data_IF_341946078835
#
_entry.id   IF_341946078835
#
_cell.length_a   1.000
_cell.length_b   1.000
_cell.length_c   1.000
_cell.angle_alpha   90.00
_cell.angle_beta   90.00
_cell.angle_gamma   90.00
#
_symmetry.space_group_name_H-M   'P 1'
#
loop_
_entity.id
_entity.type
_entity.pdbx_description
1 polymer ?
#
# COMPACT_ATOMS: atom_id res chain seq x y z
N UNK A 1 -56.96 -15.69 49.06
CA UNK A 1 -56.20 -15.26 48.23
C UNK A 1 -54.77 -15.74 48.61
N UNK A 2 -54.53 -16.30 46.79
CA UNK A 2 -53.63 -17.21 47.29
C UNK A 2 -52.22 -16.10 46.50
N UNK A 3 -50.73 -16.00 47.44
CA UNK A 3 -49.87 -15.54 46.82
C UNK A 3 -49.14 -16.72 46.06
N UNK A 4 -48.47 -16.27 44.27
CA UNK A 4 -47.87 -16.75 43.84
C UNK A 4 -46.38 -17.52 43.96
N UNK A 5 -46.35 -19.55 44.26
CA UNK A 5 -45.49 -20.02 44.99
C UNK A 5 -45.01 -20.47 43.15
N UNK A 6 -43.29 -20.29 43.47
CA UNK A 6 -42.32 -20.42 42.15
C UNK A 6 -41.78 -19.62 41.18
N UNK A 7 -41.25 -18.70 41.76
CA UNK A 7 -40.13 -18.16 41.06
C UNK A 7 -39.39 -18.98 41.49
N UNK A 8 -39.10 -20.18 40.96
CA UNK A 8 -37.60 -20.51 41.50
C UNK A 8 -37.08 -21.95 40.19
N UNK A 9 -37.18 -21.30 38.91
CA UNK A 9 -36.55 -22.36 38.51
C UNK A 9 -34.56 -21.38 37.83
N UNK A 10 -34.35 -20.24 38.21
CA UNK A 10 -33.25 -19.50 38.13
C UNK A 10 -32.35 -20.14 38.93
N UNK A 11 -32.01 -21.01 39.65
CA UNK A 11 -30.77 -22.11 40.17
C UNK A 11 -29.88 -22.84 39.33
N UNK A 12 -28.85 -22.24 39.14
CA UNK A 12 -27.32 -23.40 39.05
C UNK A 12 -27.65 -24.44 38.12
N UNK A 13 -27.68 -24.21 37.21
CA UNK A 13 -27.32 -25.55 36.02
C UNK A 13 -26.24 -25.44 35.57
N UNK A 14 -25.00 -26.06 36.88
CA UNK A 14 -24.08 -26.54 36.18
C UNK A 14 -23.73 -27.93 35.09
N UNK A 15 -22.94 -28.23 34.09
CA UNK A 15 -22.83 -28.37 33.19
C UNK A 15 -22.81 -30.44 33.29
N UNK A 16 -23.43 -30.83 34.23
CA UNK A 16 -23.25 -32.26 35.11
C UNK A 16 -25.46 -31.96 34.73
N UNK A 17 -26.06 -30.68 35.36
CA UNK A 17 -27.13 -30.79 35.14
C UNK A 17 -28.10 -30.57 34.19
N UNK A 18 -26.98 -29.94 33.30
CA UNK A 18 -27.90 -29.40 31.90
C UNK A 18 -28.10 -30.78 30.60
N UNK A 19 -27.34 -31.77 31.28
CA UNK A 19 -27.48 -33.21 30.51
C UNK A 19 -28.79 -34.40 31.15
N UNK A 20 -29.31 -33.68 32.53
CA UNK A 20 -30.34 -34.19 33.45
C UNK A 20 -31.26 -33.61 32.70
N UNK A 21 -31.37 -31.98 32.87
CA UNK A 21 -32.34 -31.29 32.13
C UNK A 21 -32.92 -31.53 30.64
N UNK A 22 -31.92 -31.81 30.12
CA UNK A 22 -32.28 -32.18 28.27
C UNK A 22 -32.76 -33.66 28.39
N UNK A 23 -32.66 -35.26 29.53
CA UNK A 23 -33.08 -35.88 29.22
C UNK A 23 -34.91 -35.76 30.07
N UNK A 24 -35.05 -34.96 31.28
CA UNK A 24 -35.79 -34.88 31.74
C UNK A 24 -37.30 -34.21 30.43
N UNK A 25 -36.57 -32.77 29.93
CA UNK A 25 -37.41 -32.42 28.72
C UNK A 25 -37.50 -32.98 27.64
N UNK A 26 -36.81 -34.15 27.19
CA UNK A 26 -37.20 -35.00 26.32
C UNK A 26 -38.08 -36.25 26.70
N UNK A 27 -38.11 -36.56 28.27
CA UNK A 27 -38.88 -37.52 28.45
C UNK A 27 -40.08 -37.20 28.93
N UNK A 28 -40.68 -35.90 29.07
CA UNK A 28 -41.45 -35.82 29.41
C UNK A 28 -42.10 -34.58 27.96
N UNK A 29 -41.49 -34.93 26.92
CA UNK A 29 -41.87 -35.06 25.91
C UNK A 29 -42.18 -36.29 24.69
N UNK A 30 -42.38 -37.34 25.79
CA UNK A 30 -42.80 -38.51 24.81
C UNK A 30 -43.62 -38.88 24.47
N UNK A 31 -43.63 -38.71 22.91
CA UNK A 31 -44.28 -38.72 22.44
C UNK A 31 -45.68 -39.87 22.12
N UNK A 32 -46.55 -39.25 22.59
CA UNK A 32 -47.68 -40.31 22.34
C UNK A 32 -48.37 -39.62 21.54
N UNK A 33 -48.04 -39.94 20.16
CA UNK A 33 -48.29 -40.09 19.05
C UNK A 33 -49.89 -40.40 18.25
N UNK A 34 -50.63 -40.10 19.11
CA UNK A 34 -52.38 -40.30 19.43
C UNK A 34 -53.26 -39.41 18.37
N UNK A 35 -52.59 -38.04 17.55
CA UNK A 35 -53.19 -37.12 16.72
C UNK A 35 -52.57 -36.54 15.62
N UNK A 36 -52.24 -36.99 14.45
CA UNK A 36 -51.80 -36.48 13.76
C UNK A 36 -51.95 -34.73 13.41
N UNK A 37 -52.89 -34.40 13.71
CA UNK A 37 -53.29 -32.75 13.63
C UNK A 37 -52.26 -32.14 14.66
N UNK A 38 -51.91 -32.99 16.06
CA UNK A 38 -51.03 -31.69 16.71
C UNK A 38 -49.74 -31.70 16.35
N UNK A 39 -49.25 -32.31 15.37
CA UNK A 39 -47.61 -32.57 15.10
C UNK A 39 -47.14 -31.06 14.69
N UNK A 40 -48.30 -30.66 14.02
CA UNK A 40 -47.11 -28.73 14.07
C UNK A 40 -46.95 -28.05 15.29
N UNK A 41 -47.90 -27.94 15.85
CA UNK A 41 -48.01 -27.63 17.18
C UNK A 41 -46.97 -28.00 17.82
N UNK A 42 -46.13 -29.23 18.08
CA UNK A 42 -45.39 -29.93 18.48
C UNK A 42 -43.84 -29.93 17.88
N UNK A 43 -43.63 -29.58 16.85
CA UNK A 43 -42.32 -29.36 15.87
C UNK A 43 -42.38 -27.27 16.06
N UNK A 44 -43.27 -26.91 16.54
CA UNK A 44 -43.21 -25.29 16.92
C UNK A 44 -42.25 -25.89 18.25
N UNK A 45 -43.61 -26.52 18.92
CA UNK A 45 -42.39 -26.11 20.50
C UNK A 45 -41.02 -26.99 20.61
N UNK A 46 -40.72 -27.79 19.49
CA UNK A 46 -39.62 -28.14 19.70
C UNK A 46 -38.81 -27.74 19.15
N UNK A 47 -39.30 -26.86 18.30
CA UNK A 47 -38.02 -25.24 17.49
C UNK A 47 -37.46 -24.24 18.91
N UNK A 48 -39.00 -23.79 19.32
CA UNK A 48 -38.93 -22.97 20.16
C UNK A 48 -37.70 -23.85 21.81
N UNK A 49 -38.07 -24.92 22.19
CA UNK A 49 -37.16 -25.37 23.13
C UNK A 49 -35.55 -25.64 22.28
N UNK A 50 -35.35 -25.65 21.38
CA UNK A 50 -34.40 -26.04 20.87
C UNK A 50 -32.99 -24.78 20.75
N UNK A 51 -34.71 -23.47 20.15
CA UNK A 51 -34.06 -22.24 20.18
C UNK A 51 -33.63 -21.68 21.65
N UNK A 52 -34.37 -21.99 22.75
CA UNK A 52 -34.06 -21.70 24.13
C UNK A 52 -32.31 -22.28 24.52
N UNK A 53 -32.20 -23.77 24.25
CA UNK A 53 -31.28 -24.49 24.41
C UNK A 53 -30.13 -23.78 23.61
N UNK A 54 -30.08 -23.31 22.58
CA UNK A 54 -28.65 -22.52 21.41
C UNK A 54 -28.54 -21.77 22.52
N UNK A 55 -29.03 -20.63 22.77
CA UNK A 55 -29.33 -19.51 23.32
C UNK A 55 -28.17 -19.88 25.13
N UNK A 56 -28.69 -20.46 25.41
CA UNK A 56 -28.25 -21.12 27.20
C UNK A 56 -26.91 -21.50 26.78
N UNK A 57 -26.49 -22.41 25.98
CA UNK A 57 -25.46 -22.88 25.65
C UNK A 57 -24.44 -21.81 25.19
N UNK A 58 -24.82 -21.14 24.32
CA UNK A 58 -24.01 -19.72 23.69
C UNK A 58 -23.60 -18.98 25.00
N UNK A 59 -24.43 -18.47 25.56
CA UNK A 59 -24.57 -17.81 27.26
C UNK A 59 -23.75 -18.19 28.20
N UNK A 60 -23.85 -19.51 28.04
CA UNK A 60 -22.80 -20.13 28.92
C UNK A 60 -21.26 -20.37 28.44
N UNK A 61 -21.07 -20.65 27.05
CA UNK A 61 -19.96 -20.92 26.38
C UNK A 61 -19.23 -19.22 26.38
N UNK A 62 -20.26 -17.99 26.09
CA UNK A 62 -19.58 -17.00 26.54
C UNK A 62 -18.83 -16.58 27.48
N UNK A 63 -19.92 -17.08 28.75
CA UNK A 63 -19.60 -16.82 30.10
C UNK A 63 -17.95 -17.65 30.91
N UNK A 64 -17.70 -18.72 30.23
CA UNK A 64 -16.95 -19.74 30.35
C UNK A 64 -15.51 -19.32 29.81
N UNK A 65 -16.06 -18.49 28.18
CA UNK A 65 -14.62 -18.13 28.10
C UNK A 65 -14.12 -16.89 28.33
N UNK A 66 -15.64 -15.58 29.06
CA UNK A 66 -14.77 -14.71 29.40
C UNK A 66 -14.46 -14.66 31.13
N UNK A 67 -14.78 -16.04 32.00
CA UNK A 67 -14.02 -16.02 32.87
C UNK A 67 -12.78 -16.72 33.15
N UNK A 68 -12.46 -17.55 31.88
CA UNK A 68 -11.33 -17.62 31.19
C UNK A 68 -10.26 -16.60 30.65
N UNK A 69 -10.59 -15.76 30.26
CA UNK A 69 -10.29 -14.56 29.77
C UNK A 69 -9.63 -13.40 30.66
N UNK A 70 -10.24 -13.77 32.05
CA UNK A 70 -10.20 -13.19 32.97
C UNK A 70 -9.02 -13.55 34.03
N UNK A 71 -9.30 -14.79 34.22
CA UNK A 71 -8.79 -15.46 35.40
C UNK A 71 -7.37 -16.35 35.16
N UNK A 72 -7.89 -16.66 33.71
CA UNK A 72 -6.46 -17.55 33.44
C UNK A 72 -5.52 -17.02 32.24
N UNK A 73 -6.22 -16.15 31.12
CA UNK A 73 -5.55 -15.42 30.66
C UNK A 73 -4.95 -14.17 31.45
N UNK A 74 -3.45 -14.20 31.68
CA UNK A 74 -3.24 -12.75 32.23
C UNK A 74 -3.44 -12.12 31.04
N UNK A 75 -3.78 -10.88 31.19
CA UNK A 75 -4.52 -9.39 30.68
C UNK A 75 -3.14 -9.61 29.78
N UNK A 76 -2.77 -9.90 28.42
CA UNK A 76 -2.08 -9.23 28.14
C UNK A 76 -1.44 -8.06 28.15
N UNK A 77 -0.58 -7.84 29.18
CA UNK A 77 -0.47 -6.44 29.58
C UNK A 77 -0.46 -5.23 28.09
N UNK A 78 -1.35 -4.23 28.00
CA UNK A 78 -1.59 -3.53 26.76
C UNK A 78 -0.19 -2.52 26.60
N UNK A 79 0.52 -2.95 26.86
CA UNK A 79 1.79 -2.14 26.74
C UNK A 79 1.70 -1.04 25.36
N UNK A 80 2.04 -0.06 26.42
CA UNK A 80 1.91 1.58 25.50
C UNK A 80 2.45 1.27 23.99
N UNK A 81 3.55 0.42 24.28
CA UNK A 81 4.82 0.32 23.31
C UNK A 81 3.67 -0.32 21.98
N UNK A 82 2.77 -1.54 22.31
CA UNK A 82 1.70 -2.31 21.04
C UNK A 82 0.92 -1.51 21.01
N UNK A 83 -0.16 -0.57 21.63
CA UNK A 83 -0.80 0.62 21.56
C UNK A 83 -0.03 1.32 20.35
N UNK A 84 0.93 1.94 20.54
CA UNK A 84 1.83 3.11 19.60
C UNK A 84 1.93 2.57 18.33
N UNK A 85 2.10 1.31 18.05
CA UNK A 85 2.86 0.62 17.24
C UNK A 85 1.69 -0.06 16.08
N UNK A 86 0.52 -0.20 17.05
CA UNK A 86 -1.16 -0.76 16.11
C UNK A 86 -1.76 1.17 15.74
N UNK A 87 -0.84 2.41 16.48
CA UNK A 87 -1.86 3.16 16.23
C UNK A 87 -0.48 3.80 14.62
N UNK A 88 0.80 3.40 14.63
CA UNK A 88 1.03 3.94 13.80
C UNK A 88 0.89 3.02 12.32
N UNK A 89 0.72 1.86 12.82
CA UNK A 89 -0.39 0.61 11.71
C UNK A 89 -1.15 1.14 11.00
N UNK A 90 -2.08 1.76 11.79
CA UNK A 90 -3.34 2.78 11.38
C UNK A 90 -3.59 3.39 10.86
N UNK A 91 -2.30 4.57 11.36
CA UNK A 91 -2.21 5.65 10.15
C UNK A 91 -1.58 5.41 9.15
N UNK A 92 -0.44 4.31 8.90
CA UNK A 92 0.09 4.18 7.33
C UNK A 92 -1.00 3.53 6.65
N UNK A 93 -1.88 2.44 6.99
CA UNK A 93 -2.89 2.16 6.47
C UNK A 93 -4.45 2.73 6.08
N UNK A 94 -4.72 3.93 6.77
CA UNK A 94 -5.44 5.02 6.56
C UNK A 94 -4.78 6.19 5.38
N UNK A 95 -3.13 6.30 5.58
CA UNK A 95 -2.80 7.51 4.56
C UNK A 95 -2.95 6.40 3.28
N UNK A 96 -2.63 4.88 3.13
CA UNK A 96 -2.59 4.09 1.52
C UNK A 96 -4.35 4.50 1.62
N UNK A 97 -5.43 4.04 2.50
CA UNK A 97 -6.54 4.04 1.75
C UNK A 97 -6.98 5.37 1.37
N UNK A 98 -6.25 6.34 1.83
CA UNK A 98 -6.45 7.24 1.52
C UNK A 98 -6.06 8.37 0.07
N UNK A 99 -4.98 7.44 -0.55
CA UNK A 99 -4.44 7.70 -1.66
C UNK A 99 -5.13 6.58 -2.68
N UNK A 100 -5.20 5.46 -2.50
CA UNK A 100 -5.88 4.57 -3.38
C UNK A 100 -7.51 5.10 -3.66
N UNK A 101 -7.87 5.88 -2.65
CA UNK A 101 -9.73 6.34 -2.78
C UNK A 101 -9.13 7.93 -3.39
N UNK A 102 -8.68 8.47 -3.70
CA UNK A 102 -7.89 9.81 -4.49
C UNK A 102 -7.19 9.37 -6.01
N UNK A 103 -6.98 8.37 -5.67
CA UNK A 103 -6.61 7.59 -7.37
C UNK A 103 -8.05 6.77 -8.10
N UNK A 104 -8.50 6.00 -7.04
CA UNK A 104 -9.71 5.60 -7.78
C UNK A 104 -10.66 6.63 -8.18
N UNK A 105 -10.76 7.82 -7.34
CA UNK A 105 -11.56 9.13 -7.58
C UNK A 105 -11.46 9.88 -9.25
N UNK A 106 -9.73 9.74 -9.19
CA UNK A 106 -9.23 10.65 -10.29
C UNK A 106 -10.03 9.35 -11.66
N UNK A 107 -9.43 8.06 -11.34
CA UNK A 107 -9.89 6.90 -12.57
C UNK A 107 -11.06 6.88 -12.39
N UNK A 108 -12.29 7.19 -11.71
CA UNK A 108 -13.75 7.42 -12.06
C UNK A 108 -13.71 8.68 -12.89
N UNK A 109 -13.45 9.66 -12.57
CA UNK A 109 -13.78 10.97 -13.69
C UNK A 109 -13.13 10.67 -14.75
N UNK A 110 -11.38 10.08 -14.76
CA UNK A 110 -11.41 10.22 -15.95
C UNK A 110 -12.65 8.99 -17.07
N UNK A 111 -12.77 7.73 -16.50
CA UNK A 111 -13.65 6.76 -17.09
C UNK A 111 -15.32 7.72 -17.45
N UNK A 112 -15.50 8.30 -16.63
CA UNK A 112 -16.84 9.14 -17.20
C UNK A 112 -16.98 10.17 -18.30
N UNK A 113 -15.37 10.56 -18.17
CA UNK A 113 -15.31 11.93 -19.27
C UNK A 113 -14.79 10.94 -20.98
N UNK A 114 -14.24 9.85 -20.76
CA UNK A 114 -14.01 8.90 -21.67
C UNK A 114 -15.75 8.24 -22.65
N UNK A 115 -16.59 7.69 -21.21
CA UNK A 115 -17.99 7.83 -21.47
C UNK A 115 -18.72 8.61 -22.29
N UNK A 116 -17.93 9.83 -21.99
CA UNK A 116 -19.13 10.90 -23.08
C UNK A 116 -18.53 11.56 -24.03
N UNK A 117 -17.24 11.15 -24.20
CA UNK A 117 -16.86 11.13 -25.62
C UNK A 117 -17.38 10.22 -26.26
N UNK A 118 -17.15 8.59 -25.92
CA UNK A 118 -17.72 7.95 -26.47
C UNK A 118 -18.88 7.92 -26.99
N UNK A 119 -19.72 8.20 -26.19
CA UNK A 119 -21.84 8.23 -26.48
C UNK A 119 -21.90 9.60 -27.69
N UNK A 120 -21.13 10.20 -27.66
CA UNK A 120 -20.69 11.92 -28.51
C UNK A 120 -20.23 11.60 -29.38
N UNK A 121 -19.43 10.49 -30.50
CA UNK A 121 -18.40 9.94 -30.92
C UNK A 121 -19.51 8.77 -31.49
N UNK A 122 -20.17 8.10 -30.67
CA UNK A 122 -21.13 7.14 -31.18
C UNK A 122 -22.69 7.71 -31.96
N UNK A 123 -23.03 9.18 -31.55
CA UNK A 123 -23.83 9.42 -32.19
C UNK A 123 -23.72 10.35 -33.36
N UNK A 124 -22.59 10.69 -33.43
CA UNK A 124 -21.95 11.48 -34.49
C UNK A 124 -21.49 10.03 -35.61
N UNK A 125 -21.30 9.34 -35.84
CA UNK A 125 -20.92 7.84 -36.38
C UNK A 125 -22.57 7.50 -36.64
N UNK A 126 -23.51 7.49 -36.11
CA UNK A 126 -24.59 6.77 -36.48
C UNK A 126 -25.53 7.94 -37.14
N UNK A 127 -25.10 9.12 -36.98
CA UNK A 127 -25.60 10.80 -38.00
C UNK A 127 -24.83 10.19 -39.61
N UNK A 128 -23.97 9.73 -39.63
CA UNK A 128 -22.33 9.28 -40.57
C UNK A 128 -23.30 8.02 -41.35
N UNK A 129 -23.68 7.24 -40.68
CA UNK A 129 -24.38 6.18 -41.08
C UNK A 129 -25.48 6.38 -41.91
N UNK A 130 -26.52 7.31 -41.48
CA UNK A 130 -27.81 7.35 -42.10
C UNK A 130 -27.32 7.80 -43.47
N UNK A 131 -26.59 9.23 -43.09
CA UNK A 131 -26.24 10.08 -44.71
C UNK A 131 -25.39 9.17 -45.71
N UNK A 132 -24.67 8.23 -45.24
CA UNK A 132 -24.07 7.02 -45.99
C UNK A 132 -25.46 6.49 -46.78
N UNK A 133 -26.35 5.65 -45.81
CA UNK A 133 -27.36 4.85 -46.33
C UNK A 133 -28.33 5.77 -47.31
N UNK A 134 -28.99 6.92 -46.51
CA UNK A 134 -29.64 7.77 -47.92
C UNK A 134 -28.83 7.98 -48.84
N UNK A 135 -27.36 8.28 -48.98
CA UNK A 135 -26.35 8.18 -50.74
C UNK A 135 -26.55 7.23 -51.06
N UNK A 136 -26.38 6.34 -50.42
CA UNK A 136 -26.09 5.04 -51.30
C UNK A 136 -27.93 4.52 -52.06
N UNK A 137 -29.15 4.75 -51.22
CA UNK A 137 -30.25 4.85 -51.61
C UNK A 137 -30.36 5.40 -52.82
N UNK A 138 -29.90 6.71 -52.51
CA UNK A 138 -29.42 7.99 -54.04
C UNK A 138 -28.83 7.00 -55.21
N UNK A 139 -28.24 6.87 -54.74
CA UNK A 139 -27.19 5.98 -55.62
C UNK A 139 -27.42 4.55 -56.29
N UNK A 140 -28.54 3.73 -55.75
CA UNK A 140 -29.00 2.37 -56.40
C UNK A 140 -30.26 2.80 -56.93
N UNK A 141 -30.81 4.52 -56.44
CA UNK A 141 -32.09 4.89 -57.44
C UNK A 141 -31.75 5.74 -58.73
N UNK A 142 -30.86 6.61 -58.44
CA UNK A 142 -29.88 6.96 -59.94
C UNK A 142 -29.41 5.80 -60.90
N UNK A 143 -28.72 4.47 -60.48
CA UNK A 143 -28.38 3.13 -61.10
C UNK A 143 -29.44 2.81 -61.87
N UNK A 144 -30.72 2.42 -61.02
CA UNK A 144 -31.99 2.28 -61.60
C UNK A 144 -32.33 3.05 -62.79
N UNK A 145 -32.12 4.26 -62.61
CA UNK A 145 -32.71 5.38 -63.38
C UNK A 145 -31.71 4.97 -64.86
N UNK A 146 -30.87 5.25 -64.91
CA UNK A 146 -29.67 5.02 -65.47
C UNK A 146 -29.76 3.42 -66.66
N UNK A 147 -30.13 2.35 -65.58
CA UNK A 147 -30.72 1.27 -66.63
C UNK A 147 -31.72 1.34 -67.64
N UNK A 148 -32.48 2.10 -66.49
CA UNK A 148 -33.88 2.03 -67.37
C UNK A 148 -33.82 3.10 -68.64
N UNK A 149 -32.59 4.00 -68.44
CA UNK A 149 -32.54 4.98 -69.86
C UNK A 149 -31.86 4.34 -70.68
N UNK A 150 -30.57 3.18 -70.34
CA UNK A 150 -29.72 2.39 -71.32
C UNK A 150 -30.25 1.27 -71.64
N UNK A 151 -31.84 0.69 -71.22
CA UNK A 151 -32.70 -0.49 -71.71
C UNK A 151 -33.79 0.46 -72.64
N UNK A 152 -33.53 1.56 -72.53
CA UNK A 152 -34.45 2.28 -73.97
C UNK A 152 -34.49 1.89 -74.93
N UNK A 153 -35.60 1.55 -75.96
CA UNK A 153 -34.81 1.08 -77.44
C UNK A 153 -34.16 1.86 -78.31
N UNK A 154 -34.22 3.29 -78.49
CA UNK A 154 -33.96 3.78 -78.88
C UNK A 154 -31.94 4.20 -78.28
N UNK A 155 -31.93 3.72 -77.33
CA UNK A 155 -30.35 4.46 -76.90
C UNK A 155 -28.89 3.16 -77.19
N UNK A 156 -29.47 2.18 -77.88
CA UNK A 156 -28.53 0.78 -78.69
C UNK A 156 -27.40 1.37 -78.70
N UNK A 157 -26.85 2.43 -79.29
CA UNK A 157 -26.02 2.92 -80.28
C UNK A 157 -25.10 3.75 -78.91
N UNK A 158 -25.61 4.13 -77.63
CA UNK A 158 -24.73 4.70 -77.24
C UNK A 158 -24.32 3.88 -76.18
N UNK A 159 -25.03 2.60 -76.30
CA UNK A 159 -24.58 1.04 -74.96
C UNK A 159 -23.28 0.45 -75.99
N UNK A 160 -23.03 0.44 -76.99
CA UNK A 160 -22.18 0.13 -77.61
C UNK A 160 -20.52 0.75 -77.42
N UNK A 161 -21.45 2.46 -77.14
CA UNK A 161 -19.92 3.57 -77.46
C UNK A 161 -19.54 3.09 -75.79
N UNK A 162 -20.32 3.04 -74.90
CA UNK A 162 -19.89 2.97 -73.44
C UNK A 162 -19.09 1.79 -72.79
N UNK A 163 -19.12 0.63 -73.75
CA UNK A 163 -19.11 -0.46 -73.33
C UNK A 163 -17.40 -0.66 -74.51
N UNK A 164 -17.41 0.43 -75.32
CA UNK A 164 -16.24 0.36 -76.39
C UNK A 164 -15.09 1.22 -75.21
N UNK A 165 -15.83 2.54 -74.57
CA UNK A 165 -14.89 3.37 -73.46
C UNK A 165 -14.37 2.32 -71.83
N UNK A 166 -15.34 1.66 -71.90
CA UNK A 166 -14.91 1.47 -70.76
C UNK A 166 -13.86 -0.20 -70.84
N UNK A 167 -13.55 -0.12 -72.26
CA UNK A 167 -12.54 -1.49 -72.58
C UNK A 167 -11.50 -0.80 -72.62
N UNK A 168 -11.28 0.73 -73.18
CA UNK A 168 -10.01 1.14 -73.51
C UNK A 168 -9.96 2.23 -71.65
N UNK A 169 -10.05 2.63 -70.59
CA UNK A 169 -10.07 2.66 -69.59
C UNK A 169 -9.62 1.13 -68.73
N UNK A 170 -10.09 0.52 -68.71
CA UNK A 170 -9.51 -0.76 -68.17
C UNK A 170 -8.16 -1.29 -68.65
N UNK A 171 -7.30 -0.35 -69.88
CA UNK A 171 -6.24 -0.92 -70.26
C UNK A 171 -5.24 0.30 -70.44
N UNK A 172 -5.69 1.43 -69.52
CA UNK A 172 -4.85 2.61 -69.27
C UNK A 172 -4.67 3.42 -67.75
N UNK A 173 -4.14 2.53 -66.72
CA UNK A 173 -3.12 3.07 -65.44
C UNK A 173 -1.86 2.43 -66.54
N UNK A 174 -1.48 3.60 -67.26
CA UNK A 174 -0.32 3.37 -68.02
C UNK A 174 1.24 3.32 -67.06
N UNK A 175 2.01 2.26 -67.82
CA UNK A 175 2.92 1.84 -67.18
C UNK A 175 3.44 2.82 -66.17
N UNK A 176 4.03 3.68 -66.72
CA UNK A 176 4.25 5.17 -65.82
C UNK A 176 3.88 5.75 -64.90
N UNK A 177 2.28 5.42 -64.33
CA UNK A 177 1.52 5.67 -63.11
C UNK A 177 1.83 4.64 -62.64
N UNK A 178 1.44 3.34 -62.95
CA UNK A 178 1.65 2.25 -62.58
C UNK A 178 3.20 2.23 -61.31
N UNK A 179 4.05 2.49 -62.50
CA UNK A 179 5.53 2.34 -61.41
C UNK A 179 5.93 3.40 -60.66
N UNK A 180 5.21 4.69 -60.82
CA UNK A 180 5.24 6.12 -59.89
C UNK A 180 4.63 5.74 -58.77
N UNK A 181 3.46 4.67 -58.65
CA UNK A 181 2.48 4.50 -57.64
C UNK A 181 3.80 3.36 -56.60
N UNK A 182 4.38 2.65 -57.34
CA UNK A 182 4.95 1.54 -56.82
C UNK A 182 6.57 2.19 -56.23
N UNK A 183 7.30 3.33 -56.67
CA UNK A 183 8.33 3.68 -56.39
C UNK A 183 7.87 4.49 -55.42
N UNK A 184 6.80 5.20 -55.03
CA UNK A 184 6.47 6.04 -53.83
C UNK A 184 5.88 4.96 -52.89
N UNK A 185 5.30 4.37 -52.84
CA UNK A 185 5.14 3.09 -52.03
C UNK A 185 6.96 2.42 -51.31
N UNK A 186 7.60 1.99 -52.53
CA UNK A 186 8.66 1.25 -52.10
C UNK A 186 9.60 2.74 -51.25
N UNK A 187 9.89 3.97 -51.87
CA UNK A 187 10.17 5.35 -51.04
C UNK A 187 9.49 5.22 -49.28
N UNK A 188 8.36 5.30 -49.44
CA UNK A 188 7.72 5.12 -47.95
C UNK A 188 8.07 4.00 -47.44
N UNK A 189 8.21 2.70 -47.74
CA UNK A 189 8.10 1.31 -46.99
C UNK A 189 9.85 1.58 -46.75
N UNK A 190 10.72 2.46 -46.88
CA UNK A 190 12.36 2.35 -46.67
C UNK A 190 12.53 3.80 -45.53
N UNK A 191 11.77 4.63 -45.77
CA UNK A 191 11.59 5.30 -44.43
C UNK A 191 11.00 4.90 -43.30
N UNK A 192 10.04 3.67 -43.32
CA UNK A 192 9.26 3.23 -42.10
C UNK A 192 10.02 2.22 -41.40
N UNK A 193 11.15 1.69 -42.28
CA UNK A 193 12.44 0.77 -42.14
C UNK A 193 13.10 1.31 -41.47
N UNK A 194 13.93 2.48 -41.89
CA UNK A 194 14.84 3.18 -41.46
C UNK A 194 14.32 3.73 -40.28
N UNK A 195 13.16 4.24 -39.91
CA UNK A 195 12.52 4.65 -38.35
C UNK A 195 12.41 3.53 -37.29
N UNK A 196 12.02 2.57 -37.82
CA UNK A 196 12.04 1.25 -36.92
C UNK A 196 13.51 1.05 -36.84
N UNK A 197 14.54 0.85 -37.63
CA UNK A 197 15.76 0.70 -37.35
C UNK A 197 16.31 1.50 -36.57
N UNK A 198 16.05 3.28 -36.50
CA UNK A 198 16.34 3.98 -35.50
C UNK A 198 16.00 3.43 -34.07
N UNK A 199 14.38 3.24 -33.81
CA UNK A 199 13.86 2.87 -33.01
C UNK A 199 14.53 1.35 -32.39
N UNK A 200 14.66 0.62 -33.01
CA UNK A 200 15.79 -1.13 -32.13
C UNK A 200 16.69 -0.55 -32.06
N UNK A 201 17.51 0.69 -32.57
CA UNK A 201 18.95 0.64 -32.19
C UNK A 201 18.92 1.69 -30.65
N UNK A 202 17.92 2.63 -30.91
CA UNK A 202 17.53 3.23 -29.28
C UNK A 202 16.98 2.27 -28.33
N UNK A 203 16.24 1.18 -28.67
CA UNK A 203 15.85 0.09 -27.30
C UNK A 203 17.30 -0.28 -27.08
N UNK A 204 17.93 -1.00 -28.02
CA UNK A 204 18.94 -1.31 -27.56
C UNK A 204 20.28 -0.76 -26.30
N UNK A 205 19.97 0.31 -27.61
CA UNK A 205 21.15 1.11 -26.20
C UNK A 205 20.23 1.05 -24.67
N UNK A 206 19.17 1.45 -24.26
CA UNK A 206 18.38 1.34 -23.34
C UNK A 206 18.48 -0.02 -22.38
N UNK A 207 18.31 -0.80 -23.74
CA UNK A 207 18.56 -2.33 -22.52
C UNK A 207 20.19 -2.30 -22.39
N UNK A 208 21.06 -1.80 -22.64
CA UNK A 208 22.51 -1.82 -22.25
C UNK A 208 22.35 -1.17 -21.12
N UNK A 209 21.75 -0.33 -21.00
CA UNK A 209 22.11 0.91 -20.11
C UNK A 209 21.19 -0.02 -18.35
N UNK A 210 19.92 -0.24 -19.00
CA UNK A 210 19.32 -1.07 -17.93
C UNK A 210 20.27 -2.51 -17.22
N UNK A 211 20.66 -3.02 -18.66
CA UNK A 211 21.56 -4.31 -17.78
C UNK A 211 23.13 -4.04 -16.68
N UNK A 212 23.24 -2.44 -17.64
CA UNK A 212 24.62 -2.26 -16.30
C UNK A 212 23.72 -2.09 -15.36
N UNK A 213 22.90 -1.00 -15.18
CA UNK A 213 21.83 -0.56 -13.60
C UNK A 213 22.06 -1.97 -12.98
N UNK A 214 21.69 -3.06 -13.56
CA UNK A 214 21.24 -4.17 -12.90
C UNK A 214 22.31 -4.81 -12.43
N UNK A 215 23.81 -5.08 -13.11
CA UNK A 215 24.76 -5.23 -12.59
C UNK A 215 25.24 -4.84 -11.67
N UNK A 216 25.29 -3.31 -11.77
CA UNK A 216 25.31 -2.70 -9.92
C UNK A 216 24.64 -2.43 -8.91
N UNK A 217 23.26 -2.58 -9.30
CA UNK A 217 22.30 -2.64 -8.49
C UNK A 217 22.37 -4.57 -7.46
N UNK A 218 22.65 -5.42 -8.31
CA UNK A 218 23.57 -7.12 -8.13
C UNK A 218 24.91 -6.87 -7.18
N UNK A 219 25.46 -6.21 -7.39
CA UNK A 219 26.44 -6.08 -6.55
C UNK A 219 26.40 -5.37 -5.26
N UNK A 220 25.91 -4.16 -5.03
CA UNK A 220 25.39 -3.60 -4.03
C UNK A 220 24.27 -4.48 -2.98
N UNK A 221 23.96 -5.51 -3.69
CA UNK A 221 22.51 -6.07 -3.02
C UNK A 221 23.80 -7.77 -2.24
N UNK A 222 24.81 -7.65 -3.51
CA UNK A 222 25.60 -8.60 -2.69
C UNK A 222 26.28 -8.42 -1.48
N UNK A 223 26.83 -7.27 -1.50
CA UNK A 223 27.92 -6.66 -0.32
C UNK A 223 26.72 -5.94 0.91
N UNK A 224 25.70 -5.91 0.51
CA UNK A 224 24.69 -5.56 1.46
C UNK A 224 24.09 -6.98 2.25
N UNK A 225 24.32 -8.44 1.06
CA UNK A 225 24.34 -9.42 1.93
C UNK A 225 25.70 -9.71 2.68
N UNK A 226 26.48 -9.89 2.21
CA UNK A 226 27.69 -10.16 3.08
C UNK A 226 28.16 -8.92 3.91
N UNK A 227 27.38 -7.76 4.36
CA UNK A 227 27.55 -7.00 5.17
C UNK A 227 26.34 -7.54 6.49
N UNK A 228 25.68 -7.79 6.20
CA UNK A 228 24.55 -9.01 6.69
C UNK A 228 24.75 -10.28 7.24
N UNK A 229 25.59 -11.06 6.79
CA UNK A 229 25.75 -12.74 7.27
C UNK A 229 27.30 -12.15 8.05
N UNK A 230 27.83 -11.20 8.15
CA UNK A 230 29.03 -10.60 8.83
C UNK A 230 28.45 -9.89 10.41
N UNK A 231 26.73 -9.37 10.61
CA UNK A 231 26.81 -9.10 11.31
C UNK A 231 26.09 -10.29 12.02
N UNK A 232 25.61 -11.07 11.41
CA UNK A 232 24.68 -12.33 11.81
C UNK A 232 25.49 -13.24 12.42
N UNK A 233 26.94 -13.34 11.58
CA UNK A 233 28.02 -14.16 12.47
C UNK A 233 28.40 -13.93 13.85
N UNK A 234 28.55 -12.25 14.09
CA UNK A 234 29.44 -11.31 14.67
C UNK A 234 28.10 -11.98 15.91
N UNK A 235 26.64 -11.73 15.86
CA UNK A 235 25.35 -12.44 16.63
C UNK A 235 25.73 -13.56 17.30
N UNK A 236 26.03 -14.43 16.45
CA UNK A 236 25.96 -15.83 16.68
C UNK A 236 27.42 -16.56 17.70
N UNK A 237 28.24 -15.65 17.26
CA UNK A 237 29.65 -15.85 18.03
C UNK A 237 30.09 -15.66 19.22
N UNK A 238 29.07 -14.44 20.15
CA UNK A 238 29.39 -13.71 21.38
C UNK A 238 28.17 -13.89 22.33
N UNK A 239 28.14 -14.47 23.71
CA UNK A 239 26.81 -14.06 24.16
C UNK A 239 27.67 -12.75 25.03
N UNK A 240 27.35 -11.26 24.03
CA UNK A 240 27.72 -10.21 24.26
C UNK A 240 27.06 -9.62 25.58
N UNK A 241 28.42 -9.48 26.41
CA UNK A 241 28.22 -8.77 27.64
C UNK A 241 27.35 -7.46 27.53
N UNK A 242 26.22 -6.68 28.19
CA UNK A 242 25.41 -5.63 27.77
C UNK A 242 26.46 -4.31 27.29
N UNK A 243 27.55 -4.33 28.10
CA UNK A 243 28.63 -3.17 27.94
C UNK A 243 29.11 -3.20 26.55
N UNK A 244 29.37 -3.92 25.80
CA UNK A 244 29.98 -3.85 24.78
C UNK A 244 28.61 -4.01 23.82
N UNK A 245 27.65 -4.23 23.53
CA UNK A 245 26.58 -3.41 22.66
C UNK A 245 25.97 -1.85 23.22
N UNK A 246 26.26 -1.86 24.68
CA UNK A 246 26.40 -0.07 24.33
C UNK A 246 27.63 0.54 24.10
N UNK A 247 28.92 0.29 24.11
CA UNK A 247 30.14 0.80 23.46
C UNK A 247 29.89 0.58 21.96
N UNK A 248 29.39 -0.27 21.35
CA UNK A 248 29.13 -0.16 20.09
C UNK A 248 27.46 0.56 19.19
N UNK A 249 26.75 0.61 20.15
CA UNK A 249 25.97 1.87 20.01
C UNK A 249 26.53 3.23 20.05
N UNK A 250 27.44 3.57 21.02
CA UNK A 250 28.35 4.45 21.08
C UNK A 250 28.83 5.18 19.90
N UNK A 251 29.58 4.31 19.38
CA UNK A 251 30.30 4.41 18.29
C UNK A 251 29.81 4.58 17.02
N UNK A 252 28.22 3.95 16.81
CA UNK A 252 27.17 3.95 15.92
C UNK A 252 26.81 5.35 16.33
N UNK A 253 26.59 6.14 17.26
CA UNK A 253 25.91 7.56 17.35
C UNK A 253 26.91 8.82 17.43
N UNK A 254 28.37 8.02 17.59
CA UNK A 254 29.28 8.94 17.58
C UNK A 254 29.98 8.78 16.13
N UNK A 255 29.47 8.22 15.20
CA UNK A 255 29.81 8.50 13.44
C UNK A 255 28.67 8.91 12.88
N UNK A 256 27.58 8.59 13.33
CA UNK A 256 26.14 9.48 12.98
C UNK A 256 26.47 11.03 13.22
N UNK A 257 26.49 11.29 14.87
CA UNK A 257 26.73 12.48 14.97
C UNK A 257 28.01 13.46 14.37
N UNK A 258 29.19 13.11 14.06
CA UNK A 258 30.19 13.41 13.03
C UNK A 258 29.81 14.04 11.82
N UNK A 259 28.87 13.10 10.91
CA UNK A 259 28.50 13.90 9.89
C UNK A 259 27.43 14.68 9.65
N UNK A 260 26.85 14.84 11.21
CA UNK A 260 25.83 15.88 11.06
C UNK A 260 26.13 17.12 11.76
N UNK A 261 27.54 17.62 12.34
CA UNK A 261 27.82 18.31 13.15
C UNK A 261 29.35 18.30 13.07
N UNK A 262 29.85 19.03 12.15
CA UNK A 262 31.38 19.05 11.09
C UNK A 262 32.49 19.50 12.54
N UNK A 263 32.26 19.14 13.69
CA UNK A 263 33.13 19.35 14.85
C UNK A 263 33.30 18.27 15.56
N UNK A 264 34.79 18.00 16.07
CA UNK A 264 35.51 16.99 16.31
C UNK A 264 35.00 16.46 18.03
N UNK A 265 33.86 16.08 18.15
CA UNK A 265 33.44 15.28 19.57
C UNK A 265 33.52 13.86 19.83
N UNK A 266 34.33 13.43 20.72
CA UNK A 266 34.88 12.30 21.06
C UNK A 266 34.06 12.08 22.23
N UNK A 267 33.01 10.58 22.61
CA UNK A 267 32.34 10.28 23.92
C UNK A 267 33.34 9.40 24.52
N UNK A 268 33.66 8.77 25.32
CA UNK A 268 34.41 7.91 25.59
C UNK A 268 33.53 7.79 27.24
N UNK A 269 33.13 6.18 27.49
CA UNK A 269 32.44 6.15 28.67
C UNK A 269 33.63 5.05 29.44
N UNK A 270 34.09 5.26 30.45
CA UNK A 270 34.69 4.58 31.57
C UNK A 270 33.64 4.15 32.43
N UNK A 271 34.21 3.07 33.07
CA UNK A 271 33.73 2.25 34.02
C UNK A 271 32.39 2.84 35.15
N UNK A 272 32.55 4.18 35.47
CA UNK A 272 31.25 5.04 36.06
C UNK A 272 30.98 6.37 35.53
N UNK A 273 31.63 6.67 34.12
CA UNK A 273 31.82 7.94 34.02
C UNK A 273 31.90 8.00 32.69
N UNK A 274 31.13 9.72 31.88
CA UNK A 274 31.31 9.77 30.64
C UNK A 274 32.14 11.19 30.09
N UNK A 275 33.35 10.66 29.55
CA UNK A 275 34.68 11.88 28.73
C UNK A 275 33.81 12.38 27.78
N UNK A 276 32.78 13.71 28.09
CA UNK A 276 32.99 14.19 26.28
C UNK A 276 34.04 15.23 26.16
N UNK A 277 34.67 15.14 25.18
CA UNK A 277 35.94 15.74 24.61
C UNK A 277 34.82 16.36 23.41
N UNK A 278 35.20 17.83 23.40
CA UNK A 278 34.18 18.61 22.31
C UNK A 278 35.65 19.87 22.05
N UNK A 279 36.50 19.57 20.93
CA UNK A 279 37.52 20.22 20.76
C UNK A 279 38.83 19.94 21.88
N UNK A 280 39.22 21.36 22.12
CA UNK A 280 40.28 21.41 23.19
C UNK A 280 39.34 21.18 25.05
N UNK A 281 38.10 20.90 25.00
CA UNK A 281 37.41 21.02 26.18
C UNK A 281 37.07 19.56 26.20
N UNK A 282 37.64 18.84 27.65
CA UNK A 282 36.79 17.60 28.19
C UNK A 282 35.62 17.81 29.04
N UNK A 283 34.82 17.22 29.34
CA UNK A 283 33.33 16.99 30.53
C UNK A 283 33.48 15.83 31.23
N UNK A 284 33.79 15.21 31.97
CA UNK A 284 33.46 14.42 32.54
C UNK A 284 31.90 14.12 33.57
N UNK A 285 31.49 13.58 33.18
CA UNK A 285 30.22 13.44 33.87
C UNK A 285 29.67 12.21 34.59
N UNK A 286 28.80 11.77 35.80
CA UNK A 286 28.96 10.90 36.52
C UNK A 286 27.20 9.74 35.71
N UNK A 287 27.42 8.86 35.92
CA UNK A 287 26.02 7.93 35.49
C UNK A 287 24.77 8.50 35.69
N UNK A 288 25.16 9.78 37.07
CA UNK A 288 23.75 10.75 37.01
C UNK A 288 23.97 12.33 36.32
N UNK A 289 24.95 12.45 35.46
CA UNK A 289 24.92 13.33 34.86
C UNK A 289 25.44 14.56 35.61
N UNK A 290 26.10 14.23 36.71
CA UNK A 290 27.05 15.24 37.16
C UNK A 290 28.29 15.31 36.40
N UNK A 291 28.51 16.56 36.54
CA UNK A 291 29.78 17.84 36.09
C UNK A 291 30.80 16.93 37.30
N UNK A 292 31.68 16.02 37.06
CA UNK A 292 33.00 15.96 38.07
C UNK A 292 33.98 16.49 37.39
N UNK A 293 34.54 16.60 36.44
CA UNK A 293 36.03 17.45 35.77
C UNK A 293 35.31 17.85 34.72
N UNK A 294 36.23 18.75 34.34
CA UNK A 294 35.90 19.51 33.14
C UNK A 294 35.60 21.29 33.56
N UNK A 295 35.71 22.62 32.69
CA UNK A 295 35.77 23.59 32.95
C UNK A 295 36.50 24.27 33.64
N UNK A 296 38.31 24.08 33.47
CA UNK A 296 39.22 25.22 33.49
C UNK A 296 38.63 26.80 33.37
N UNK A 297 37.46 27.17 32.87
CA UNK A 297 37.20 28.56 32.26
C UNK A 297 35.58 28.89 33.01
N UNK A 298 35.39 27.98 33.22
CA UNK A 298 33.55 28.48 34.01
C UNK A 298 33.22 28.00 35.10
N UNK A 299 33.17 28.91 36.27
CA UNK A 299 32.85 29.55 37.22
C UNK A 299 32.17 28.39 37.96
N UNK A 300 32.75 28.07 39.08
CA UNK A 300 32.20 27.04 40.25
C UNK A 300 30.48 27.06 40.48
N UNK A 301 30.19 28.30 40.30
CA UNK A 301 29.07 28.62 40.31
C UNK A 301 27.50 27.63 39.01
N UNK A 302 27.98 27.21 38.28
CA UNK A 302 27.34 26.86 37.40
C UNK A 302 27.56 25.26 37.31
N UNK A 303 28.36 24.39 38.06
CA UNK A 303 28.51 23.13 38.21
C UNK A 303 27.64 23.01 39.12
N UNK A 304 27.64 23.79 40.44
CA UNK A 304 26.70 23.32 41.52
C UNK A 304 25.31 23.67 41.19
N UNK A 305 24.67 25.10 39.97
CA UNK A 305 23.29 25.04 39.28
C UNK A 305 22.98 23.67 38.68
N UNK A 306 23.69 23.14 38.14
CA UNK A 306 23.70 21.43 37.25
C UNK A 306 23.26 20.30 38.40
N UNK A 307 24.72 20.17 38.78
CA UNK A 307 24.30 18.89 40.18
C UNK A 307 23.25 19.19 41.14
N UNK A 308 22.61 20.18 41.19
CA UNK A 308 21.49 20.17 41.95
C UNK A 308 20.20 19.92 41.49
N UNK A 309 20.19 20.49 40.08
CA UNK A 309 18.88 20.58 39.20
C UNK A 309 17.73 19.49 38.75
N UNK A 310 17.95 18.45 39.90
CA UNK A 310 17.17 16.97 39.82
C UNK A 310 16.92 16.73 38.49
N UNK A 311 15.08 16.90 38.28
CA UNK A 311 14.53 16.64 36.74
C UNK A 311 15.14 17.43 35.69
N UNK A 312 15.82 18.49 35.56
CA UNK A 312 15.94 19.45 34.71
C UNK A 312 17.19 19.79 34.66
N UNK A 313 17.93 18.25 35.28
CA UNK A 313 19.48 18.52 34.64
C UNK A 313 19.98 18.25 33.31
N UNK A 314 19.42 17.47 32.20
CA UNK A 314 19.91 17.37 31.36
C UNK A 314 19.23 18.20 29.97
N UNK A 315 18.23 19.46 30.53
CA UNK A 315 17.86 20.03 29.87
C UNK A 315 19.02 22.01 29.98
N UNK A 316 19.17 21.67 31.48
CA UNK A 316 20.67 22.56 31.62
C UNK A 316 21.76 22.56 31.15
N UNK A 317 22.17 21.32 31.39
CA UNK A 317 23.65 20.44 30.61
C UNK A 317 23.22 20.38 28.96
N UNK A 318 22.26 20.56 28.36
CA UNK A 318 21.76 20.87 27.24
C UNK A 318 22.17 22.16 26.46
N UNK A 319 21.67 23.34 27.58
CA UNK A 319 21.95 24.62 27.02
C UNK A 319 23.06 24.99 27.75
N UNK A 320 23.63 24.20 28.51
CA UNK A 320 25.80 24.50 28.30
C UNK A 320 26.22 24.43 27.51
N UNK A 321 25.92 22.98 27.22
CA UNK A 321 26.77 22.59 26.00
C UNK A 321 26.26 23.42 24.92
N UNK A 322 24.88 24.27 24.22
CA UNK A 322 24.59 24.80 23.31
C UNK A 322 25.75 25.66 23.09
N UNK A 323 25.24 26.62 24.60
CA UNK A 323 26.83 27.94 24.72
C UNK A 323 28.39 27.32 24.10
N UNK A 324 28.30 26.43 24.89
CA UNK A 324 29.55 25.99 24.17
C UNK A 324 30.15 25.52 22.89
N UNK A 325 29.39 25.29 22.06
CA UNK A 325 29.46 25.14 20.61
C UNK A 325 28.65 26.49 20.05
N UNK A 326 28.22 27.23 20.01
CA UNK A 326 28.52 28.52 19.67
C UNK A 326 28.91 29.62 20.28
N UNK A 327 30.50 28.98 21.58
CA UNK A 327 30.88 30.12 21.61
C UNK A 327 32.51 29.27 20.77
N UNK A 328 32.50 28.22 20.39
CA UNK A 328 33.34 27.57 18.98
C UNK A 328 33.27 28.44 17.92
N UNK A 329 31.89 28.21 17.51
CA UNK A 329 31.69 29.32 16.09
C UNK A 329 31.93 30.18 15.97
N UNK A 330 31.90 31.40 17.54
CA UNK A 330 32.49 32.54 17.30
C UNK A 330 34.66 33.05 17.14
N UNK A 331 35.03 31.90 18.15
CA UNK A 331 36.37 32.01 17.94
C UNK A 331 36.93 31.28 16.82
N UNK A 332 36.19 30.13 15.89
CA UNK A 332 36.99 30.13 14.43
C UNK A 332 36.59 31.26 13.44
N UNK A 333 35.45 32.04 13.58
CA UNK A 333 35.16 33.45 12.57
C UNK A 333 36.25 34.60 12.93
N UNK A 334 36.69 34.30 14.28
CA UNK A 334 37.97 35.13 14.59
C UNK A 334 39.63 35.25 13.71
N UNK A 335 39.86 33.47 13.52
CA UNK A 335 40.87 33.31 12.95
C UNK A 335 41.03 33.00 11.78
N UNK A 336 40.18 33.45 11.07
CA UNK A 336 40.34 33.50 9.06
C UNK A 336 40.57 35.07 8.84
#
# INVERSE_FOLDING_TARGET
MPEPTSVSLLRDISLHRAEAVFRDALSSSTLNFVNPNLIHDELTNLKDLSSKLKFQYLEQETRDKFLRHILLEDEKDVSQANVDQLASSNALAKADLKQTKEELAQLLQESELVSEEVIVLSKEHAAKQIQVDDMLRETTELQEELDSLLNEPENENYKTLLQMHKLIDTENIGLEEAMCIAENAAALEALAVEEIRTQVAAADLQVKQNAELEKELEVQIQELKDQLELIERLKQGVVLDPLQIHAQTLLGVNSVLQKFIGTDYEIKAKHDSFELTIGQRTVVLDNQLNILMGLTEVSGKLKLLVNCAGKDKFWKLLRLLSTMICDQETQNTQSM
#
